data_IF_593536960908
#
_entry.id   IF_593536960908
#
_cell.length_a   1.000
_cell.length_b   1.000
_cell.length_c   1.000
_cell.angle_alpha   90.00
_cell.angle_beta   90.00
_cell.angle_gamma   90.00
#
_symmetry.space_group_name_H-M   'P 1'
#
loop_
_entity.id
_entity.type
_entity.pdbx_description
1 polymer ?
#
# COMPACT_ATOMS: atom_id res chain seq x y z
N UNK A 1 -19.47 -42.86 -2.64
CA UNK A 1 -19.19 -42.31 -0.99
C UNK A 1 -18.02 -41.67 -0.99
N UNK A 2 -17.78 -40.95 -2.68
CA UNK A 2 -16.67 -40.03 -3.02
C UNK A 2 -16.86 -38.48 -2.10
N UNK A 3 -18.02 -37.97 -2.03
CA UNK A 3 -18.21 -36.47 -1.59
C UNK A 3 -18.26 -36.55 -0.13
N UNK A 4 -17.93 -37.13 0.90
CA UNK A 4 -17.68 -37.55 2.17
C UNK A 4 -15.67 -37.11 2.29
N UNK A 5 -15.49 -37.97 1.68
CA UNK A 5 -14.06 -37.97 1.19
C UNK A 5 -13.50 -36.15 0.58
N UNK A 6 -14.46 -35.89 -0.69
CA UNK A 6 -13.85 -34.68 -0.66
C UNK A 6 -14.32 -33.69 -0.02
N UNK A 7 -15.29 -33.37 0.63
CA UNK A 7 -15.58 -32.72 2.00
C UNK A 7 -14.55 -32.44 3.04
N UNK A 8 -14.10 -33.73 3.84
CA UNK A 8 -13.01 -33.84 4.52
C UNK A 8 -11.79 -33.28 4.02
N UNK A 9 -11.39 -33.74 2.44
CA UNK A 9 -10.06 -32.94 1.86
C UNK A 9 -10.14 -31.61 1.95
N UNK A 10 -11.09 -30.69 1.97
CA UNK A 10 -11.63 -29.34 1.49
C UNK A 10 -11.56 -28.96 3.42
N UNK A 11 -12.21 -29.74 4.38
CA UNK A 11 -12.18 -28.61 5.48
C UNK A 11 -10.71 -29.22 6.12
N UNK A 12 -9.82 -29.78 5.92
CA UNK A 12 -8.39 -30.05 6.32
C UNK A 12 -7.29 -28.99 5.36
N UNK A 13 -7.67 -28.60 4.29
CA UNK A 13 -7.09 -27.35 3.39
C UNK A 13 -7.93 -26.32 3.70
N UNK A 14 -9.12 -26.23 4.39
CA UNK A 14 -9.47 -25.00 5.19
C UNK A 14 -8.85 -24.72 6.46
N UNK A 15 -8.21 -25.59 7.44
CA UNK A 15 -7.88 -25.69 8.50
C UNK A 15 -6.36 -25.22 8.16
N UNK A 16 -5.60 -26.10 7.58
CA UNK A 16 -4.23 -25.47 6.93
C UNK A 16 -4.03 -23.94 6.43
N UNK A 17 -5.10 -23.65 5.69
CA UNK A 17 -4.86 -21.97 5.88
C UNK A 17 -5.68 -21.00 6.50
N UNK A 18 -6.54 -21.43 7.46
CA UNK A 18 -6.54 -20.56 8.96
C UNK A 18 -5.55 -20.76 10.26
N UNK A 19 -4.77 -21.95 9.67
CA UNK A 19 -3.78 -21.82 10.27
C UNK A 19 -2.08 -20.74 10.25
N UNK A 20 -2.67 -21.22 8.59
CA UNK A 20 -1.37 -19.56 8.05
C UNK A 20 -2.29 -18.62 8.09
N UNK A 21 -3.14 -18.12 7.67
CA UNK A 21 -3.70 -16.62 7.66
C UNK A 21 -4.95 -16.49 8.76
N UNK A 22 -5.46 -17.16 9.18
CA UNK A 22 -6.07 -17.17 10.28
C UNK A 22 -6.07 -15.89 11.53
N UNK A 23 -5.30 -15.40 11.90
CA UNK A 23 -4.78 -14.42 12.46
C UNK A 23 -4.22 -13.37 11.27
N UNK A 24 -5.05 -12.12 11.98
CA UNK A 24 -4.16 -10.73 11.43
C UNK A 24 -2.91 -10.33 12.20
N UNK A 25 -2.18 -9.85 12.09
CA UNK A 25 -0.64 -9.47 12.81
C UNK A 25 -1.58 -8.23 13.39
N UNK A 26 -0.35 -8.17 15.21
CA UNK A 26 -0.82 -6.93 15.73
C UNK A 26 -0.61 -5.28 15.13
N UNK A 27 -1.71 -4.46 14.96
CA UNK A 27 -1.49 -3.61 14.54
C UNK A 27 -0.18 -2.72 14.73
N UNK A 28 0.20 -2.05 13.44
CA UNK A 28 1.35 -1.00 13.62
C UNK A 28 0.72 0.22 13.90
N UNK A 29 1.37 1.18 14.85
CA UNK A 29 1.01 2.15 15.40
C UNK A 29 1.50 3.23 13.65
N UNK A 30 0.42 4.21 13.98
CA UNK A 30 0.47 5.48 12.68
C UNK A 30 1.94 5.98 13.15
N UNK A 31 2.32 6.59 14.09
CA UNK A 31 4.26 6.58 14.54
C UNK A 31 4.97 6.10 13.79
N UNK A 32 4.89 4.62 13.79
CA UNK A 32 5.91 3.70 13.52
C UNK A 32 6.01 3.68 11.81
N UNK A 33 4.86 3.97 11.24
CA UNK A 33 4.52 3.77 9.63
C UNK A 33 4.81 5.67 8.98
N UNK A 34 5.35 6.17 9.67
CA UNK A 34 5.91 7.15 9.02
C UNK A 34 7.54 7.82 9.35
N UNK A 35 8.58 7.77 8.20
CA UNK A 35 9.78 8.34 8.75
C UNK A 35 9.83 10.00 8.30
N UNK A 36 10.65 10.98 9.37
CA UNK A 36 10.96 12.24 9.75
C UNK A 36 12.31 12.36 8.66
N UNK A 37 11.82 12.90 7.69
CA UNK A 37 12.78 13.33 6.89
C UNK A 37 13.10 15.10 6.50
N UNK A 38 14.33 15.15 7.01
CA UNK A 38 14.47 16.99 7.58
C UNK A 38 14.18 17.64 5.99
N UNK A 39 13.61 18.72 5.82
CA UNK A 39 13.42 19.67 4.77
C UNK A 39 14.65 19.75 4.03
N UNK A 40 15.06 19.69 2.97
CA UNK A 40 16.54 19.86 2.01
C UNK A 40 15.99 21.24 1.58
N UNK A 41 17.24 22.19 1.48
CA UNK A 41 17.07 23.47 1.08
C UNK A 41 16.21 23.84 -0.87
N UNK A 42 15.29 24.72 -0.03
CA UNK A 42 14.31 24.94 -1.03
C UNK A 42 14.85 25.39 -2.89
N UNK A 43 14.82 24.42 -3.64
CA UNK A 43 14.73 24.75 -5.05
C UNK A 43 14.43 25.93 -5.36
N UNK A 44 15.28 26.80 -5.45
CA UNK A 44 14.78 28.64 -5.84
C UNK A 44 14.05 28.62 -7.48
N UNK A 45 14.02 27.46 -8.75
CA UNK A 45 13.76 27.63 -9.72
C UNK A 45 12.42 26.78 -9.35
N UNK A 46 11.82 26.05 -8.20
CA UNK A 46 10.68 26.04 -8.36
C UNK A 46 10.02 26.71 -8.35
N UNK A 47 10.20 28.02 -7.71
CA UNK A 47 9.16 29.18 -7.04
C UNK A 47 9.66 30.38 -8.18
N UNK A 48 10.45 29.98 -9.38
CA UNK A 48 10.50 31.13 -10.07
C UNK A 48 8.92 31.16 -11.11
N UNK A 49 8.47 32.26 -11.33
CA UNK A 49 7.58 32.25 -12.05
C UNK A 49 7.89 32.58 -13.21
N UNK A 50 7.73 31.39 -14.57
CA UNK A 50 7.93 32.48 -16.27
C UNK A 50 6.40 32.22 -16.55
N UNK A 51 6.26 33.18 -17.10
CA UNK A 51 4.30 33.42 -17.87
C UNK A 51 4.64 32.98 -19.34
N UNK A 52 5.94 32.74 -20.06
CA UNK A 52 6.05 32.24 -21.29
C UNK A 52 5.88 30.57 -20.86
N UNK A 53 6.03 29.75 -19.68
CA UNK A 53 6.19 28.51 -19.84
C UNK A 53 4.75 28.40 -19.30
N UNK A 54 3.98 29.08 -18.71
CA UNK A 54 2.34 28.90 -18.60
C UNK A 54 1.55 29.09 -19.66
N UNK A 55 2.04 29.95 -20.53
CA UNK A 55 0.97 30.08 -21.99
C UNK A 55 1.79 28.80 -22.67
N UNK A 56 2.64 28.18 -22.68
CA UNK A 56 2.87 27.24 -23.56
C UNK A 56 2.12 25.99 -22.80
N UNK A 57 2.11 25.85 -21.79
CA UNK A 57 1.67 24.79 -21.48
C UNK A 57 -0.13 24.98 -20.97
N UNK A 58 -0.74 25.83 -21.23
CA UNK A 58 -2.25 26.23 -20.35
C UNK A 58 -3.00 26.83 -22.05
N UNK A 59 -2.22 27.56 -22.85
CA UNK A 59 -2.66 28.68 -23.88
C UNK A 59 -2.81 27.91 -25.15
N UNK A 60 -2.08 26.79 -25.52
CA UNK A 60 -1.46 26.38 -27.02
C UNK A 60 -2.38 24.91 -26.66
#
# INVERSE_FOLDING_TARGET
MDDATSQQGSEAEAAVRRARFGALPEPVRVEDMVEEQPAGVPDPARTAYNQDEWLVRYCL
#
